data_IF_771760438964
#
_entry.id   IF_771760438964
#
_cell.length_a   1.000
_cell.length_b   1.000
_cell.length_c   1.000
_cell.angle_alpha   90.00
_cell.angle_beta   90.00
_cell.angle_gamma   90.00
#
_symmetry.space_group_name_H-M   'P 1'
#
loop_
_entity.id
_entity.type
_entity.pdbx_description
1 polymer ?
#
# COMPACT_ATOMS: atom_id res chain seq x y z
N UNK A 1 55.69 23.91 16.52
CA UNK A 1 54.75 24.02 15.90
C UNK A 1 53.88 24.03 16.79
N UNK A 2 52.23 24.74 16.57
CA UNK A 2 51.32 23.82 16.71
C UNK A 2 50.53 22.81 16.10
N UNK A 3 49.82 21.96 17.10
CA UNK A 3 49.65 20.80 15.72
C UNK A 3 47.70 20.62 15.54
N UNK A 4 47.51 20.72 14.99
CA UNK A 4 46.26 20.85 14.37
C UNK A 4 45.12 19.33 14.35
N UNK A 5 43.82 19.82 14.99
CA UNK A 5 43.12 18.49 15.41
C UNK A 5 42.07 18.90 14.81
N UNK A 6 41.55 17.69 13.80
CA UNK A 6 40.09 17.86 12.58
C UNK A 6 39.21 16.96 13.41
N UNK A 7 37.65 16.82 13.87
CA UNK A 7 36.85 16.59 14.40
C UNK A 7 35.98 16.28 13.14
N UNK A 8 35.59 14.85 12.97
CA UNK A 8 34.06 14.39 12.24
C UNK A 8 33.03 14.36 13.14
N UNK A 9 31.93 15.09 13.27
CA UNK A 9 30.74 14.47 13.94
C UNK A 9 30.13 13.80 13.38
N UNK A 10 29.14 12.82 14.18
CA UNK A 10 28.04 12.43 13.61
C UNK A 10 27.38 12.97 12.58
N UNK A 11 26.01 11.78 11.87
CA UNK A 11 24.88 12.69 11.48
C UNK A 11 24.59 11.79 9.52
N UNK A 12 25.38 10.63 10.07
CA UNK A 12 24.99 9.27 8.85
C UNK A 12 25.47 10.07 7.32
N UNK A 13 24.76 9.85 6.74
CA UNK A 13 25.07 9.68 5.03
C UNK A 13 25.47 11.36 5.05
N UNK A 14 24.33 12.83 5.57
CA UNK A 14 24.79 13.94 5.52
C UNK A 14 25.98 14.51 6.15
N UNK A 15 26.89 14.27 7.30
CA UNK A 15 27.54 14.31 7.75
C UNK A 15 28.66 13.86 6.90
N UNK A 16 28.76 12.51 6.37
CA UNK A 16 30.14 12.20 5.51
C UNK A 16 29.77 12.72 4.36
N UNK A 17 28.48 13.51 3.63
CA UNK A 17 28.85 14.51 2.28
C UNK A 17 29.32 15.81 3.15
N UNK A 18 28.97 16.27 3.61
CA UNK A 18 29.52 17.36 4.46
C UNK A 18 30.88 17.83 5.16
N UNK A 19 31.18 16.68 5.55
CA UNK A 19 32.88 16.20 6.13
C UNK A 19 33.93 16.00 5.29
N UNK A 20 33.44 15.58 3.90
CA UNK A 20 34.03 15.55 2.75
C UNK A 20 34.35 16.38 2.27
N UNK A 21 33.64 17.36 1.88
CA UNK A 21 33.83 18.41 1.52
C UNK A 21 34.75 19.72 2.85
N UNK A 22 34.57 19.60 4.02
CA UNK A 22 35.18 20.48 4.51
C UNK A 22 36.84 19.81 4.33
N UNK A 23 37.18 18.22 4.59
CA UNK A 23 38.20 18.00 4.09
C UNK A 23 38.94 18.08 2.87
N UNK A 24 38.05 18.19 1.98
CA UNK A 24 38.79 18.73 0.77
C UNK A 24 39.03 20.19 0.28
N UNK A 25 38.67 20.87 1.47
CA UNK A 25 38.87 22.38 1.18
C UNK A 25 39.93 22.59 2.40
N UNK A 26 40.17 21.89 3.58
CA UNK A 26 41.28 21.91 4.21
C UNK A 26 42.64 21.38 3.35
N UNK A 27 42.32 20.33 2.92
CA UNK A 27 43.54 19.60 2.16
C UNK A 27 44.41 20.37 1.26
N UNK A 28 43.22 21.09 -0.19
CA UNK A 28 43.57 22.45 -0.79
C UNK A 28 44.19 23.44 -0.21
N UNK A 29 43.74 23.38 0.72
CA UNK A 29 44.53 25.04 1.48
C UNK A 29 46.06 24.58 2.30
N UNK A 30 46.71 22.98 1.70
CA UNK A 30 47.74 22.61 2.30
C UNK A 30 47.38 22.49 3.94
N UNK A 31 46.03 22.85 4.47
CA UNK A 31 46.49 22.55 6.30
C UNK A 31 46.85 21.11 6.70
N UNK A 32 47.84 21.33 7.45
CA UNK A 32 48.33 20.06 8.20
C UNK A 32 47.39 19.33 9.19
N UNK A 33 46.84 17.83 9.10
CA UNK A 33 46.04 17.84 9.91
C UNK A 33 46.89 16.22 10.88
N UNK A 34 47.16 16.69 11.96
CA UNK A 34 47.61 16.23 12.72
C UNK A 34 47.26 14.92 13.95
N UNK A 35 46.17 15.03 14.02
CA UNK A 35 44.67 14.16 14.65
C UNK A 35 43.54 14.52 13.97
N UNK A 36 43.07 13.20 13.73
CA UNK A 36 41.69 13.38 13.12
C UNK A 36 40.60 12.18 14.10
N UNK A 37 40.22 12.76 14.61
CA UNK A 37 38.62 11.92 15.51
C UNK A 37 37.43 12.02 14.48
N UNK A 38 36.80 10.69 14.45
CA UNK A 38 35.61 10.57 13.66
C UNK A 38 34.61 9.92 14.60
N UNK A 39 33.09 10.05 14.19
CA UNK A 39 32.18 9.51 15.30
C UNK A 39 31.37 9.36 14.01
N UNK A 40 30.67 8.26 13.98
CA UNK A 40 29.52 7.96 13.36
C UNK A 40 29.51 8.11 11.29
N UNK A 41 28.99 8.86 10.96
CA UNK A 41 28.93 9.43 9.66
C UNK A 41 30.46 9.92 9.33
N UNK A 42 30.48 10.71 10.24
CA UNK A 42 32.16 11.70 10.22
C UNK A 42 33.10 10.39 9.92
N UNK A 43 32.86 9.35 10.46
CA UNK A 43 33.71 8.35 9.59
C UNK A 43 34.39 7.85 8.47
N UNK A 44 32.97 7.85 8.10
CA UNK A 44 33.08 7.43 6.57
C UNK A 44 33.93 8.32 5.56
N UNK A 45 34.08 9.76 5.70
CA UNK A 45 35.01 10.22 4.92
C UNK A 45 36.54 10.08 5.73
N UNK A 46 36.86 10.06 7.08
CA UNK A 46 37.57 10.49 8.21
C UNK A 46 38.55 8.81 8.04
N UNK A 47 37.47 7.76 7.48
CA UNK A 47 38.32 6.17 7.32
C UNK A 47 38.48 6.16 6.37
N UNK A 48 38.11 6.64 5.31
CA UNK A 48 38.21 6.72 3.43
C UNK A 48 39.45 7.53 3.14
N UNK A 49 39.86 8.21 4.19
CA UNK A 49 40.77 9.49 3.92
C UNK A 49 42.38 8.17 4.22
N UNK A 50 42.35 7.91 5.35
CA UNK A 50 43.34 7.10 5.90
C UNK A 50 43.53 5.95 5.45
N UNK A 51 42.78 5.14 5.53
CA UNK A 51 42.73 3.84 4.06
C UNK A 51 43.34 3.80 3.38
N UNK A 52 43.15 5.32 2.24
CA UNK A 52 43.57 5.50 0.98
C UNK A 52 45.36 5.97 1.22
N UNK A 53 44.79 6.53 2.72
CA UNK A 53 46.50 7.40 2.82
C UNK A 53 47.79 6.23 2.84
N UNK A 54 47.10 5.62 3.90
CA UNK A 54 48.17 4.31 4.26
C UNK A 54 48.19 3.45 3.36
N UNK A 55 47.31 2.73 2.48
CA UNK A 55 47.57 1.88 1.06
C UNK A 55 48.19 2.21 0.37
N UNK A 56 48.56 3.94 -0.37
CA UNK A 56 49.04 4.78 -1.07
C UNK A 56 50.44 5.36 -0.71
N UNK A 57 51.30 4.51 0.27
CA UNK A 57 52.35 4.67 0.86
C UNK A 57 52.70 6.11 1.92
N UNK A 58 51.36 6.36 2.46
CA UNK A 58 51.30 7.80 3.17
C UNK A 58 51.44 8.97 2.51
N UNK A 59 51.33 9.20 1.06
CA UNK A 59 51.55 10.26 0.65
C UNK A 59 50.19 11.46 0.79
N UNK A 60 50.94 12.56 0.54
CA UNK A 60 50.00 13.68 1.49
C UNK A 60 50.51 15.23 0.81
N UNK A 61 50.36 14.93 -0.77
CA UNK A 61 50.70 15.94 -1.49
C UNK A 61 49.28 15.99 -2.38
N UNK A 62 48.97 17.62 -3.24
CA UNK A 62 47.85 17.88 -3.40
C UNK A 62 47.55 17.46 -4.96
N UNK A 63 48.25 16.68 -5.53
CA UNK A 63 48.02 15.43 -6.66
C UNK A 63 47.00 14.65 -5.65
N UNK A 64 47.88 14.11 -5.32
CA UNK A 64 47.22 13.15 -4.22
C UNK A 64 45.86 12.93 -3.78
N UNK A 65 45.95 14.31 -3.18
CA UNK A 65 44.55 14.71 -2.23
C UNK A 65 43.29 14.48 -3.47
N UNK A 66 43.97 15.26 -4.82
CA UNK A 66 42.71 15.42 -6.47
C UNK A 66 42.56 13.70 -6.35
N UNK A 67 43.38 13.10 -6.48
CA UNK A 67 43.48 11.42 -7.25
C UNK A 67 42.53 10.90 -6.32
N UNK A 68 42.45 10.64 -4.73
CA UNK A 68 41.66 10.77 -3.85
C UNK A 68 40.33 11.52 -3.35
N UNK A 69 39.87 12.48 -3.64
CA UNK A 69 38.41 12.95 -4.06
C UNK A 69 37.81 12.39 -5.35
N UNK A 70 38.29 12.37 -6.92
CA UNK A 70 38.23 11.58 -7.94
C UNK A 70 38.05 9.96 -8.12
N UNK A 71 38.64 9.72 -7.28
CA UNK A 71 38.62 8.33 -7.09
C UNK A 71 36.93 7.85 -6.18
N UNK A 72 36.99 8.81 -5.11
CA UNK A 72 35.32 8.60 -4.31
C UNK A 72 34.52 9.04 -5.03
N UNK A 73 34.61 10.18 -6.15
CA UNK A 73 33.29 10.77 -6.53
C UNK A 73 33.22 9.68 -8.52
N UNK A 74 34.17 9.01 -8.57
CA UNK A 74 34.28 7.54 -9.76
C UNK A 74 33.37 7.31 -9.19
N UNK A 75 33.51 6.25 -7.91
CA UNK A 75 32.77 5.24 -7.70
C UNK A 75 31.68 5.79 -6.92
N UNK A 76 31.22 7.06 -6.72
CA UNK A 76 30.03 6.98 -5.82
C UNK A 76 28.55 6.85 -7.01
N UNK A 77 28.51 5.22 -6.64
CA UNK A 77 27.60 4.58 -7.39
C UNK A 77 25.99 5.21 -6.84
N UNK A 78 25.52 5.87 -6.47
CA UNK A 78 24.00 6.95 -6.53
C UNK A 78 24.50 8.57 -7.60
N UNK A 79 25.74 8.89 -7.95
CA UNK A 79 25.99 9.92 -8.68
C UNK A 79 25.53 9.78 -10.48
N UNK A 80 25.22 10.00 -11.12
CA UNK A 80 25.34 10.02 -12.73
C UNK A 80 26.91 10.86 -13.34
N UNK A 81 27.61 10.25 -14.19
CA UNK A 81 28.70 11.18 -14.57
C UNK A 81 28.30 11.63 -15.74
N UNK A 82 28.16 13.12 -15.84
CA UNK A 82 27.35 13.98 -16.60
C UNK A 82 28.64 14.88 -17.46
N UNK A 83 29.96 14.42 -16.87
CA UNK A 83 31.29 14.62 -17.73
C UNK A 83 31.67 14.37 -18.55
N UNK A 84 30.61 12.90 -19.04
CA UNK A 84 30.45 12.17 -20.14
C UNK A 84 28.96 12.11 -20.44
N UNK A 85 28.54 12.81 -21.71
CA UNK A 85 27.33 13.32 -21.44
C UNK A 85 26.25 11.96 -21.68
N UNK A 86 26.74 10.76 -22.55
CA UNK A 86 26.70 9.55 -23.23
C UNK A 86 26.33 8.21 -21.73
N UNK A 87 27.28 8.51 -21.02
CA UNK A 87 27.62 7.64 -19.53
C UNK A 87 26.58 8.26 -18.62
N UNK A 88 26.62 9.71 -18.49
CA UNK A 88 25.35 10.06 -17.69
C UNK A 88 23.83 9.78 -17.88
N UNK A 89 24.03 9.97 -19.19
CA UNK A 89 21.97 9.43 -19.68
C UNK A 89 21.94 7.91 -19.31
N UNK A 90 23.48 7.27 -19.63
CA UNK A 90 22.82 5.22 -19.24
C UNK A 90 22.69 5.48 -17.71
N UNK A 91 23.70 6.28 -16.89
CA UNK A 91 23.55 6.17 -15.56
C UNK A 91 21.93 6.86 -15.28
N UNK A 92 21.81 7.64 -15.31
CA UNK A 92 20.50 8.29 -15.15
C UNK A 92 19.55 7.32 -15.60
N UNK A 93 19.16 6.77 -16.68
CA UNK A 93 18.07 5.65 -17.24
C UNK A 93 18.20 4.51 -16.22
N UNK A 94 19.69 3.76 -15.94
CA UNK A 94 19.48 2.56 -14.89
C UNK A 94 18.80 3.14 -13.62
N UNK A 95 19.43 4.34 -13.27
CA UNK A 95 19.19 5.05 -11.57
C UNK A 95 17.48 5.34 -12.07
N UNK A 96 16.79 5.63 -12.88
CA UNK A 96 15.25 6.15 -13.00
C UNK A 96 14.42 4.61 -12.82
N UNK A 97 15.03 3.74 -13.85
CA UNK A 97 14.46 2.47 -14.10
C UNK A 97 14.42 1.30 -12.83
N UNK A 98 15.86 1.46 -11.99
CA UNK A 98 15.98 0.91 -10.56
C UNK A 98 14.78 1.42 -9.57
N UNK A 99 14.69 2.88 -9.28
CA UNK A 99 13.74 3.91 -8.92
C UNK A 99 12.09 3.35 -9.31
N UNK A 100 11.47 3.37 -10.62
CA UNK A 100 10.22 2.85 -10.89
C UNK A 100 10.34 1.06 -10.80
N UNK A 101 11.13 0.36 -10.99
CA UNK A 101 11.10 -1.32 -10.18
C UNK A 101 11.35 -1.04 -8.73
N UNK A 102 11.65 -0.56 -8.02
CA UNK A 102 11.91 -1.12 -6.75
C UNK A 102 10.86 -0.04 -6.16
N UNK A 103 10.10 0.91 -6.23
CA UNK A 103 9.35 1.96 -5.71
C UNK A 103 7.25 1.83 -6.15
N UNK A 104 7.97 1.70 -7.80
CA UNK A 104 6.38 0.86 -8.06
C UNK A 104 5.92 -0.42 -8.62
N UNK A 105 7.29 -0.73 -9.64
CA UNK A 105 6.62 -2.22 -10.08
C UNK A 105 6.72 -3.02 -8.72
N UNK A 106 7.54 -3.55 -8.20
CA UNK A 106 7.52 -4.28 -7.08
C UNK A 106 6.46 -4.11 -6.20
N UNK A 107 6.31 -2.77 -5.73
CA UNK A 107 5.17 -3.07 -5.11
C UNK A 107 3.78 -3.15 -5.36
N UNK A 108 3.25 -2.92 -6.52
CA UNK A 108 2.24 -3.29 -7.38
C UNK A 108 2.50 -4.99 -7.58
N UNK A 109 3.61 -5.51 -7.80
CA UNK A 109 3.24 -7.18 -7.81
C UNK A 109 3.30 -7.88 -6.76
N UNK A 110 3.75 -7.42 -5.42
CA UNK A 110 3.83 -7.76 -3.99
C UNK A 110 2.17 -7.93 -3.47
N UNK A 111 1.59 -6.77 -3.61
CA UNK A 111 0.51 -6.05 -2.70
C UNK A 111 -0.50 -6.32 -4.09
N UNK A 112 -0.42 -6.37 -5.44
CA UNK A 112 -1.67 -6.62 -6.05
C UNK A 112 -1.93 -8.44 -5.96
N UNK A 113 -0.59 -9.17 -5.76
CA UNK A 113 -0.99 -10.36 -5.91
C UNK A 113 -1.85 -10.74 -4.77
N UNK A 114 -2.23 -10.49 -3.53
CA UNK A 114 -2.60 -10.52 -2.39
C UNK A 114 -4.10 -10.31 -2.56
N UNK A 115 -4.43 -9.30 -3.54
CA UNK A 115 -6.26 -8.57 -3.74
C UNK A 115 -6.98 -10.13 -3.72
N UNK A 116 -6.86 -10.70 -5.03
CA UNK A 116 -7.64 -11.73 -5.57
C UNK A 116 -8.03 -12.68 -4.72
N UNK A 117 -7.03 -12.87 -3.57
CA UNK A 117 -7.20 -14.27 -3.00
C UNK A 117 -7.55 -13.74 -1.81
N UNK A 118 -7.56 -12.62 -1.17
CA UNK A 118 -8.27 -11.74 0.24
C UNK A 118 -9.65 -11.71 -0.53
N UNK A 119 -9.92 -11.16 -1.50
CA UNK A 119 -10.93 -11.07 -2.01
C UNK A 119 -12.01 -12.52 -2.14
N UNK A 120 -11.55 -13.32 -2.36
CA UNK A 120 -12.24 -15.16 -2.43
C UNK A 120 -12.22 -15.40 -0.57
N UNK A 121 -11.22 -15.23 0.36
CA UNK A 121 -11.45 -15.13 1.64
C UNK A 121 -12.56 -14.90 1.86
N UNK A 122 -12.53 -13.13 2.23
CA UNK A 122 -13.63 -12.58 2.72
C UNK A 122 -15.36 -13.12 1.53
N UNK A 123 -15.44 -13.13 0.42
CA UNK A 123 -16.39 -13.65 -0.27
C UNK A 123 -16.90 -15.00 0.67
N UNK A 124 -15.78 -15.55 0.93
CA UNK A 124 -15.97 -17.19 1.07
C UNK A 124 -16.72 -17.20 2.80
N UNK A 125 -16.10 -16.29 3.71
CA UNK A 125 -16.35 -16.15 4.98
C UNK A 125 -17.46 -15.24 5.17
N UNK A 126 -17.58 -14.33 4.32
CA UNK A 126 -18.54 -13.14 4.94
C UNK A 126 -19.79 -13.18 3.77
N UNK A 127 -19.33 -12.95 2.84
CA UNK A 127 -20.06 -13.02 1.47
C UNK A 127 -21.58 -13.05 1.47
N UNK A 128 -21.84 -14.73 2.19
CA UNK A 128 -23.98 -14.91 2.22
C UNK A 128 -24.27 -13.98 3.23
N UNK A 129 -24.02 -13.18 3.97
CA UNK A 129 -24.31 -12.67 4.59
C UNK A 129 -24.39 -10.83 4.81
N UNK A 130 -23.07 -10.89 3.60
CA UNK A 130 -22.91 -9.22 2.72
C UNK A 130 -24.32 -9.24 1.85
N UNK A 131 -24.24 -10.42 1.11
CA UNK A 131 -25.09 -10.45 -0.25
C UNK A 131 -26.84 -10.38 0.64
N UNK A 132 -26.95 -11.22 1.20
CA UNK A 132 -28.15 -11.21 2.10
C UNK A 132 -29.60 -10.42 1.84
N UNK A 133 -30.66 -10.24 1.68
CA UNK A 133 -31.55 -9.56 1.04
C UNK A 133 -32.11 -8.61 2.20
N UNK A 134 -32.76 -7.71 2.07
CA UNK A 134 -33.85 -7.42 3.57
C UNK A 134 -34.81 -7.36 3.25
N UNK A 135 -35.14 -7.95 1.94
CA UNK A 135 -36.63 -7.99 1.77
C UNK A 135 -37.17 -8.83 1.57
N UNK A 136 -38.57 -9.55 2.37
CA UNK A 136 -38.96 -10.67 1.91
C UNK A 136 -40.58 -9.91 1.03
N UNK A 137 -39.82 -10.13 -0.10
CA UNK A 137 -41.41 -9.92 -1.00
C UNK A 137 -42.69 -11.41 -0.76
N UNK A 138 -43.80 -11.07 -0.30
CA UNK A 138 -44.61 -11.82 -0.25
C UNK A 138 -45.24 -12.00 -2.18
N UNK A 139 -45.14 -13.73 -2.63
CA UNK A 139 -45.80 -13.36 -3.74
C UNK A 139 -47.22 -13.75 -3.28
N UNK A 140 -47.75 -12.98 -4.16
CA UNK A 140 -49.43 -12.66 -4.42
C UNK A 140 -50.05 -14.19 -4.96
N UNK A 141 -49.37 -15.19 -4.63
CA UNK A 141 -49.88 -16.57 -5.42
C UNK A 141 -49.91 -17.96 -3.91
N UNK A 142 -49.95 -16.82 -2.64
CA UNK A 142 -50.32 -17.97 -1.37
C UNK A 142 -51.42 -17.75 -0.62
N UNK A 143 -52.91 -17.09 -1.10
CA UNK A 143 -54.24 -16.42 -1.09
C UNK A 143 -55.19 -17.46 -1.72
N UNK A 144 -55.51 -18.76 -2.09
CA UNK A 144 -56.32 -19.63 -2.35
C UNK A 144 -56.51 -20.35 -1.79
N UNK A 145 -57.09 -20.19 -0.36
CA UNK A 145 -57.52 -22.10 0.45
C UNK A 145 -59.43 -21.15 0.34
N UNK A 146 -60.20 -21.73 -0.91
CA UNK A 146 -61.34 -21.16 -0.20
C UNK A 146 -62.58 -21.42 -1.91
N UNK A 147 -62.75 -22.34 -2.71
CA UNK A 147 -63.67 -23.24 -3.22
C UNK A 147 -64.42 -22.78 -4.45
N UNK A 148 -65.05 -23.21 -5.28
CA UNK A 148 -65.27 -23.34 -6.30
C UNK A 148 -66.76 -22.18 -7.03
N UNK A 149 -66.42 -21.83 -7.91
CA UNK A 149 -67.80 -21.22 -9.27
C UNK A 149 -67.04 -21.08 -10.63
N UNK A 150 -67.42 -21.39 -11.74
CA UNK A 150 -67.31 -21.43 -12.87
C UNK A 150 -67.66 -20.01 -13.29
N UNK A 151 -66.92 -19.85 -14.53
CA UNK A 151 -67.28 -19.57 -15.74
C UNK A 151 -66.43 -18.62 -16.69
N UNK A 152 -66.12 -18.83 -17.72
CA UNK A 152 -65.22 -18.44 -18.63
C UNK A 152 -65.54 -17.04 -18.92
N UNK A 153 -64.60 -16.41 -19.03
CA UNK A 153 -64.33 -15.13 -19.71
C UNK A 153 -63.23 -14.45 -20.33
N UNK A 154 -62.75 -14.24 -21.53
CA UNK A 154 -62.13 -13.75 -22.32
C UNK A 154 -61.03 -12.79 -22.26
N UNK A 155 -59.48 -13.85 -22.46
CA UNK A 155 -58.21 -12.57 -22.72
C UNK A 155 -58.45 -11.94 -23.46
N UNK A 156 -58.14 -10.47 -22.59
CA UNK A 156 -58.27 -9.27 -22.52
C UNK A 156 -57.03 -8.68 -22.46
N UNK A 157 -56.04 -8.93 -23.31
CA UNK A 157 -54.18 -8.12 -23.59
C UNK A 157 -55.05 -6.29 -22.95
N UNK A 158 -54.23 -5.65 -22.31
CA UNK A 158 -54.45 -4.57 -22.02
C UNK A 158 -54.96 -3.73 -20.92
N UNK A 159 -53.55 -4.37 -19.99
CA UNK A 159 -53.24 -3.29 -19.24
C UNK A 159 -52.60 -3.70 -18.00
N UNK A 160 -51.13 -4.19 -18.09
CA UNK A 160 -50.15 -4.75 -17.39
C UNK A 160 -49.46 -3.87 -16.59
N UNK A 161 -50.38 -2.77 -16.01
CA UNK A 161 -49.87 -1.80 -15.28
C UNK A 161 -49.12 -2.05 -14.03
N UNK A 162 -47.48 -1.64 -14.04
CA UNK A 162 -46.39 -2.19 -13.06
C UNK A 162 -47.21 -2.60 -11.96
N UNK A 163 -47.41 -4.02 -11.66
CA UNK A 163 -47.32 -4.78 -10.41
C UNK A 163 -46.30 -4.39 -9.57
N UNK A 164 -46.62 -3.38 -8.58
CA UNK A 164 -45.99 -2.69 -7.44
C UNK A 164 -45.88 -4.24 -6.51
N UNK A 165 -44.87 -4.74 -6.69
CA UNK A 165 -44.42 -6.21 -5.56
C UNK A 165 -44.50 -5.06 -4.27
N UNK A 166 -45.31 -4.66 -3.18
CA UNK A 166 -45.04 -4.10 -1.98
C UNK A 166 -44.19 -4.93 -1.34
N UNK A 167 -42.20 -4.53 -1.86
CA UNK A 167 -41.42 -5.29 -0.59
C UNK A 167 -41.73 -4.85 0.17
N UNK A 168 -41.87 -5.30 1.53
CA UNK A 168 -41.71 -4.31 3.23
C UNK A 168 -40.81 -4.47 3.35
N UNK A 169 -39.90 -3.42 3.47
CA UNK A 169 -38.40 -3.35 4.70
C UNK A 169 -38.85 -3.99 5.84
N UNK A 170 -38.85 -5.15 6.21
CA UNK A 170 -38.96 -6.17 6.95
C UNK A 170 -37.34 -5.84 7.91
N UNK A 171 -37.20 -5.31 8.79
CA UNK A 171 -35.76 -5.49 9.52
C UNK A 171 -35.65 -6.62 9.56
N UNK A 172 -34.81 -7.37 8.96
CA UNK A 172 -34.53 -8.99 8.79
C UNK A 172 -33.96 -9.61 9.63
N UNK A 173 -33.61 -10.67 10.36
CA UNK A 173 -32.69 -10.81 11.18
C UNK A 173 -31.30 -10.53 10.93
N UNK A 174 -31.30 -10.61 9.35
CA UNK A 174 -29.72 -10.84 8.81
C UNK A 174 -29.32 -9.30 8.66
N UNK A 175 -29.80 -8.42 8.35
CA UNK A 175 -29.36 -6.80 8.36
C UNK A 175 -29.04 -6.52 10.03
N UNK A 176 -29.71 -7.06 11.10
CA UNK A 176 -29.39 -7.24 12.55
C UNK A 176 -27.90 -8.19 12.36
N UNK A 177 -27.48 -9.34 12.15
CA UNK A 177 -26.32 -10.04 11.70
C UNK A 177 -25.49 -9.12 11.43
N UNK A 178 -25.21 -8.33 10.25
CA UNK A 178 -25.06 -7.72 9.66
C UNK A 178 -23.83 -6.33 10.41
N UNK A 179 -24.87 -5.39 11.11
CA UNK A 179 -24.70 -4.62 11.74
C UNK A 179 -23.98 -5.36 13.35
N UNK A 180 -24.49 -6.48 14.19
CA UNK A 180 -23.43 -7.14 15.17
C UNK A 180 -21.77 -7.49 14.66
N UNK A 181 -21.80 -8.03 13.15
CA UNK A 181 -20.68 -8.08 12.79
C UNK A 181 -19.84 -7.01 12.65
N UNK A 182 -20.57 -5.66 12.01
CA UNK A 182 -19.66 -4.47 11.94
C UNK A 182 -19.31 -3.81 13.42
N UNK A 183 -20.14 -3.93 14.61
CA UNK A 183 -19.78 -3.75 15.52
C UNK A 183 -19.28 -4.23 16.30
N UNK A 184 -18.98 -5.59 16.24
CA UNK A 184 -18.09 -6.63 17.13
C UNK A 184 -16.79 -6.10 16.98
N UNK A 185 -16.69 -5.90 14.92
CA UNK A 185 -14.99 -6.06 14.46
C UNK A 185 -14.43 -4.43 14.99
N UNK A 186 -15.42 -3.99 15.27
CA UNK A 186 -14.98 -1.80 15.63
C UNK A 186 -14.82 -1.79 16.76
N UNK A 187 -15.64 -2.44 18.04
CA UNK A 187 -15.18 -2.68 19.33
C UNK A 187 -14.17 -3.78 19.43
N UNK A 188 -13.80 -4.97 18.50
CA UNK A 188 -12.66 -5.38 19.14
C UNK A 188 -11.36 -4.62 18.34
N UNK A 189 -11.36 -3.54 17.39
CA UNK A 189 -10.36 -3.22 16.97
C UNK A 189 -10.35 -2.10 17.96
N UNK A 190 -10.66 -0.97 18.01
CA UNK A 190 -10.79 -0.12 19.62
C UNK A 190 -10.43 -1.11 20.56
N UNK A 191 -10.98 -1.95 21.14
CA UNK A 191 -10.55 -2.48 22.57
C UNK A 191 -9.33 -2.88 22.47
N UNK A 192 -8.89 -3.97 21.86
CA UNK A 192 -7.56 -4.27 21.52
C UNK A 192 -6.44 -2.83 21.48
N UNK A 193 -6.56 -2.16 20.44
CA UNK A 193 -5.96 -0.81 20.48
C UNK A 193 -5.41 -0.62 21.37
N UNK A 194 -6.83 0.13 22.53
CA UNK A 194 -6.51 0.94 23.31
C UNK A 194 -5.36 -0.28 24.79
N UNK A 195 -6.08 -1.76 25.00
CA UNK A 195 -5.27 -2.24 25.52
C UNK A 195 -3.65 -2.45 25.17
N UNK A 196 -3.36 -2.85 24.23
CA UNK A 196 -2.11 -2.72 23.53
C UNK A 196 -1.53 -1.18 23.84
N UNK A 197 -2.08 -0.15 23.63
CA UNK A 197 -1.50 1.04 24.14
C UNK A 197 -1.04 1.33 25.91
N UNK A 198 -1.91 0.68 26.49
CA UNK A 198 -2.02 0.61 27.81
C UNK A 198 -1.26 -0.62 28.48
N UNK A 199 -0.93 -1.75 28.13
CA UNK A 199 -0.10 -2.50 27.75
C UNK A 199 1.61 -2.13 27.85
N UNK A 200 2.46 -2.26 28.47
CA UNK A 200 3.80 -1.87 28.79
C UNK A 200 4.70 -3.47 28.16
N UNK A 201 4.31 -4.51 28.61
CA UNK A 201 4.86 -5.46 28.51
C UNK A 201 4.99 -6.49 27.15
N UNK A 202 5.92 -7.35 27.18
CA UNK A 202 6.09 -7.90 25.20
C UNK A 202 4.55 -8.72 25.02
N UNK A 203 3.59 -8.38 25.20
CA UNK A 203 2.17 -8.44 25.08
C UNK A 203 1.77 -7.62 24.38
N UNK A 204 1.83 -6.45 24.49
CA UNK A 204 1.63 -4.90 23.48
C UNK A 204 1.02 -5.31 22.08
N UNK A 205 2.56 -5.70 21.28
CA UNK A 205 2.43 -5.97 20.12
C UNK A 205 1.61 -7.41 19.72
N UNK A 206 1.12 -8.15 20.44
CA UNK A 206 0.51 -9.37 20.38
C UNK A 206 -1.54 -8.63 20.44
N UNK A 207 -1.72 -8.02 21.12
CA UNK A 207 -3.03 -7.09 20.70
C UNK A 207 -2.78 -6.29 19.88
N UNK A 208 -1.95 -5.37 19.50
CA UNK A 208 -1.64 -4.73 18.56
C UNK A 208 -1.77 -5.13 16.98
N UNK A 209 -1.27 -6.61 17.19
CA UNK A 209 -1.65 -7.15 15.49
C UNK A 209 -3.25 -7.37 15.64
N UNK A 210 -3.82 -7.96 16.91
CA UNK A 210 -5.15 -8.37 16.47
C UNK A 210 -6.08 -7.24 16.41
N UNK A 211 -6.12 -6.49 16.89
CA UNK A 211 -6.70 -5.11 16.28
C UNK A 211 -6.24 -4.70 15.32
N UNK A 212 -5.21 -4.63 14.44
CA UNK A 212 -4.96 -4.05 12.87
C UNK A 212 -5.86 -5.07 12.21
N UNK A 213 -5.94 -6.73 12.65
CA UNK A 213 -6.84 -7.73 11.68
C UNK A 213 -7.78 -7.46 11.86
N UNK A 214 -8.22 -7.14 13.23
CA UNK A 214 -9.99 -6.60 13.27
C UNK A 214 -10.46 -5.52 12.36
N UNK A 215 -9.35 -4.32 12.72
CA UNK A 215 -9.74 -3.45 11.58
C UNK A 215 -9.55 -3.06 9.80
N UNK A 216 -8.45 -4.21 9.56
CA UNK A 216 -8.47 -4.52 8.46
C UNK A 216 -9.80 -5.96 8.06
N UNK A 217 -10.19 -6.27 8.64
CA UNK A 217 -11.92 -6.98 8.43
C UNK A 217 -12.70 -6.47 8.25
N UNK A 218 -12.95 -5.19 9.33
CA UNK A 218 -14.01 -4.13 9.22
C UNK A 218 -14.28 -3.52 8.11
N UNK A 219 -12.96 -3.02 7.64
CA UNK A 219 -12.54 -2.22 6.87
C UNK A 219 -13.38 -2.81 4.92
N UNK A 220 -12.60 -4.42 4.93
CA UNK A 220 -13.02 -4.98 4.10
C UNK A 220 -14.31 -6.15 3.75
N UNK A 221 -14.77 -5.52 5.17
CA UNK A 221 -16.64 -6.13 4.83
C UNK A 221 -17.40 -5.08 4.92
N UNK A 222 -17.31 -3.37 5.92
CA UNK A 222 -17.78 -3.01 6.15
C UNK A 222 -17.71 -1.62 4.96
N UNK A 223 -16.60 -1.57 4.35
CA UNK A 223 -16.50 -0.83 3.04
C UNK A 223 -17.37 -1.43 1.21
N UNK A 224 -17.17 -2.25 1.30
CA UNK A 224 -17.34 -3.25 0.45
C UNK A 224 -18.88 -2.98 0.18
N UNK A 225 -19.52 -3.11 1.46
CA UNK A 225 -21.12 -3.01 1.57
C UNK A 225 -21.68 -1.13 1.75
N UNK A 226 -20.91 -0.62 2.23
CA UNK A 226 -21.02 0.61 2.39
C UNK A 226 -21.08 1.29 0.43
N UNK A 227 -19.94 0.55 0.09
CA UNK A 227 -20.08 0.92 -1.71
C UNK A 227 -21.58 0.46 -2.09
N UNK A 228 -21.62 -1.08 -2.21
CA UNK A 228 -22.91 -1.24 -2.43
C UNK A 228 -24.45 -0.25 -1.87
N UNK A 229 -24.62 -0.47 -0.55
CA UNK A 229 -25.93 0.06 -0.29
C UNK A 229 -26.06 1.79 -0.39
N UNK A 230 -24.98 2.38 -0.08
CA UNK A 230 -24.76 3.95 0.03
C UNK A 230 -24.58 4.25 -1.51
N UNK A 231 -23.40 4.49 -1.79
CA UNK A 231 -22.88 4.90 -3.62
C UNK A 231 -24.13 4.08 -4.48
N UNK A 232 -23.86 3.26 -4.89
CA UNK A 232 -24.89 3.13 -5.49
C UNK A 232 -26.14 3.73 -5.75
N UNK A 233 -27.05 4.05 -4.62
CA UNK A 233 -27.69 4.93 -4.81
C UNK A 233 -27.65 6.28 -4.63
N UNK A 234 -26.43 6.41 -4.62
CA UNK A 234 -26.34 7.98 -4.94
C UNK A 234 -26.42 8.37 -6.27
N UNK A 235 -26.58 9.57 -7.03
CA UNK A 235 -25.41 9.88 -8.45
C UNK A 235 -24.21 10.04 -8.32
N UNK A 236 -24.00 9.79 -9.59
CA UNK A 236 -22.77 9.31 -9.95
C UNK A 236 -21.19 10.70 -9.68
N UNK A 237 -22.15 12.18 -9.58
CA UNK A 237 -21.03 13.20 -9.31
C UNK A 237 -21.43 13.27 -7.97
N UNK A 238 -21.86 12.60 -6.54
CA UNK A 238 -21.89 12.70 -5.29
C UNK A 238 -21.09 11.43 -4.76
N UNK A 239 -21.11 10.56 -5.60
CA UNK A 239 -20.35 9.19 -5.80
C UNK A 239 -18.93 9.55 -5.72
N UNK A 240 -18.28 10.45 -6.82
CA UNK A 240 -17.29 11.10 -7.24
C UNK A 240 -16.59 12.07 -5.98
N UNK A 241 -17.46 12.87 -5.67
CA UNK A 241 -16.98 14.05 -4.67
C UNK A 241 -17.11 13.25 -3.51
N UNK A 242 -17.59 12.45 -2.95
CA UNK A 242 -17.25 11.15 -1.72
C UNK A 242 -15.74 10.69 -1.71
N UNK A 243 -15.50 9.92 -3.00
CA UNK A 243 -14.65 9.61 -3.23
C UNK A 243 -13.54 10.66 -2.92
N UNK A 244 -13.43 11.17 -3.80
CA UNK A 244 -12.35 12.36 -3.89
C UNK A 244 -12.12 13.33 -2.42
N UNK A 245 -12.79 13.39 -1.88
CA UNK A 245 -13.30 13.96 -0.46
C UNK A 245 -12.55 13.27 0.35
N UNK A 246 -12.98 11.92 0.50
CA UNK A 246 -12.04 10.68 1.34
C UNK A 246 -10.49 10.75 1.11
N UNK A 247 -10.25 10.81 0.15
CA UNK A 247 -8.75 10.66 -0.65
C UNK A 247 -8.06 11.81 -0.08
N UNK A 248 -8.44 12.74 -0.13
CA UNK A 248 -8.25 14.34 0.22
C UNK A 248 -7.49 14.42 1.41
N UNK A 249 -8.89 13.92 2.51
CA UNK A 249 -7.95 14.23 3.97
C UNK A 249 -7.06 13.26 3.96
N UNK A 250 -6.72 11.98 3.87
CA UNK A 250 -5.41 11.56 3.41
C UNK A 250 -4.40 12.04 3.00
N UNK A 251 -4.36 12.25 2.05
CA UNK A 251 -2.80 13.21 1.42
C UNK A 251 -2.55 14.47 2.29
N UNK A 252 -4.05 15.53 2.22
CA UNK A 252 -3.41 16.68 3.06
C UNK A 252 -3.27 17.27 4.00
N UNK A 253 -4.10 16.22 5.13
CA UNK A 253 -3.84 16.40 6.48
C UNK A 253 -2.95 16.03 6.88
N UNK A 254 -1.93 16.82 8.02
CA UNK A 254 -1.00 16.58 7.98
C UNK A 254 -0.16 15.38 9.07
N UNK A 255 -1.23 15.29 10.02
CA UNK A 255 -1.67 13.90 11.01
C UNK A 255 -1.82 12.44 10.32
N UNK A 256 -2.96 12.72 9.11
CA UNK A 256 -2.91 11.48 8.32
C UNK A 256 -2.49 10.93 7.33
N UNK A 257 -1.44 11.73 6.53
CA UNK A 257 -0.43 11.68 5.70
C UNK A 257 0.64 10.39 5.92
N UNK A 258 1.00 10.23 6.85
CA UNK A 258 1.79 9.39 7.00
C UNK A 258 1.27 7.95 7.07
N UNK A 259 0.09 7.68 6.45
CA UNK A 259 -0.63 6.52 6.58
C UNK A 259 -1.64 6.64 5.30
N UNK A 260 -1.37 7.57 4.33
CA UNK A 260 -2.07 7.66 2.78
C UNK A 260 -1.60 6.16 1.95
N UNK A 261 -0.71 5.81 1.68
CA UNK A 261 -0.46 4.90 1.07
C UNK A 261 -0.94 3.51 1.61
N UNK A 262 -1.16 3.47 2.62
CA UNK A 262 -1.74 2.26 3.14
C UNK A 262 -3.55 2.45 3.18
N UNK A 263 -4.02 3.43 3.49
CA UNK A 263 -5.02 3.48 3.04
C UNK A 263 -5.38 3.40 1.67
N UNK A 264 -4.89 3.62 0.68
CA UNK A 264 -5.10 3.81 -0.57
C UNK A 264 -5.04 1.92 -1.00
N UNK A 265 -3.84 1.89 -0.44
CA UNK A 265 -4.29 0.24 -0.72
C UNK A 265 -5.17 -0.44 -0.46
N UNK A 266 -6.15 -0.67 1.37
CA UNK A 266 -6.52 -0.89 1.45
C UNK A 266 -8.07 -0.49 0.49
N UNK A 267 -8.38 0.41 0.28
CA UNK A 267 -9.12 0.97 -0.80
C UNK A 267 -9.41 0.24 -1.60
N UNK A 268 -7.95 -0.09 -2.46
CA UNK A 268 -8.17 -0.84 -3.64
C UNK A 268 -8.75 -2.50 -3.65
N UNK A 269 -7.77 -2.65 -2.42
CA UNK A 269 -8.42 -4.20 -2.03
C UNK A 269 -9.92 -4.34 -1.68
N UNK A 270 -10.64 -3.16 -0.75
CA UNK A 270 -11.70 -3.26 -0.68
C UNK A 270 -12.81 -3.18 -1.54
N UNK A 271 -12.68 -2.39 -2.83
CA UNK A 271 -12.85 -2.33 -4.42
C UNK A 271 -13.47 -3.87 -5.02
N UNK A 272 -11.92 -4.42 -5.11
CA UNK A 272 -11.95 -5.52 -5.36
C UNK A 272 -12.61 -6.88 -4.55
N UNK A 273 -12.86 -6.32 -3.29
CA UNK A 273 -13.61 -7.49 -2.65
C UNK A 273 -15.24 -7.15 -3.22
N UNK A 274 -15.31 -5.73 -2.97
CA UNK A 274 -17.07 -5.27 -3.36
C UNK A 274 -16.87 -5.80 -5.33
N UNK A 275 -16.36 -5.76 -5.81
CA UNK A 275 -16.59 -6.74 -7.29
C UNK A 275 -16.77 -8.15 -6.78
N UNK A 276 -16.07 -9.00 -6.40
CA UNK A 276 -15.77 -10.33 -6.48
C UNK A 276 -17.35 -10.59 -5.42
N UNK A 277 -17.67 -9.75 -4.48
CA UNK A 277 -18.98 -10.45 -3.20
C UNK A 277 -20.45 -9.75 -3.72
N UNK A 278 -20.43 -8.89 -4.46
CA UNK A 278 -21.95 -7.99 -5.64
C UNK A 278 -21.67 -7.99 -6.94
N UNK A 279 -20.15 -8.40 -7.56
CA UNK A 279 -20.52 -7.96 -9.18
C UNK A 279 -20.99 -8.94 -9.68
N UNK A 280 -21.53 -10.22 -9.29
CA UNK A 280 -22.46 -11.26 -9.69
C UNK A 280 -23.93 -10.68 -9.96
N UNK A 281 -24.33 -10.62 -8.91
CA UNK A 281 -25.37 -10.61 -8.84
C UNK A 281 -26.17 -9.29 -9.06
N UNK A 282 -25.28 -8.13 -8.85
CA UNK A 282 -25.75 -7.04 -9.21
C UNK A 282 -25.18 -5.82 -10.75
N UNK A 283 -24.46 -6.56 -10.97
CA UNK A 283 -23.60 -6.33 -12.51
C UNK A 283 -22.18 -5.14 -12.11
N UNK A 284 -21.76 -5.21 -11.19
CA UNK A 284 -20.66 -4.23 -10.45
C UNK A 284 -19.37 -3.85 -11.70
N UNK A 285 -18.99 -3.59 -12.05
CA UNK A 285 -17.68 -3.25 -12.93
C UNK A 285 -16.39 -2.65 -12.13
N UNK A 286 -15.84 -3.14 -12.29
CA UNK A 286 -13.85 -2.75 -12.00
C UNK A 286 -13.08 -2.08 -13.78
N UNK A 287 -13.30 -0.91 -13.25
CA UNK A 287 -12.82 0.05 -14.47
C UNK A 287 -13.72 -0.34 -15.75
N UNK A 288 -14.92 -0.12 -15.71
CA UNK A 288 -15.55 -0.87 -17.19
C UNK A 288 -15.38 -2.46 -17.22
N UNK A 289 -14.77 -3.30 -17.00
CA UNK A 289 -14.93 -5.10 -16.92
C UNK A 289 -16.13 -5.41 -16.01
N UNK A 290 -17.03 -6.06 -16.50
CA UNK A 290 -17.72 -6.85 -15.43
C UNK A 290 -17.46 -7.65 -15.17
N UNK A 291 -18.07 -8.36 -13.86
CA UNK A 291 -18.01 -9.18 -13.69
C UNK A 291 -17.92 -10.82 -14.10
N UNK A 292 -16.89 -11.33 -14.35
CA UNK A 292 -17.68 -12.83 -15.04
C UNK A 292 -16.64 -13.82 -13.63
N UNK A 293 -16.99 -15.00 -13.44
CA UNK A 293 -16.49 -16.29 -12.80
C UNK A 293 -15.34 -16.78 -13.74
N UNK A 294 -15.54 -17.18 -14.73
CA UNK A 294 -13.98 -17.21 -15.44
C UNK A 294 -12.90 -15.94 -15.59
N UNK A 295 -13.13 -15.31 -15.32
CA UNK A 295 -12.49 -14.06 -15.53
C UNK A 295 -11.72 -13.93 -14.03
N UNK A 296 -12.46 -13.61 -13.05
CA UNK A 296 -12.27 -14.02 -11.55
C UNK A 296 -11.25 -14.94 -11.16
N UNK A 297 -11.48 -16.12 -11.38
CA UNK A 297 -10.87 -17.57 -11.29
C UNK A 297 -9.34 -17.60 -11.61
N UNK A 298 -9.20 -17.29 -13.07
CA UNK A 298 -8.17 -16.85 -14.20
C UNK A 298 -7.13 -15.93 -12.96
N UNK A 299 -7.84 -14.85 -13.02
CA UNK A 299 -6.87 -13.80 -12.12
C UNK A 299 -6.51 -14.44 -10.52
N UNK A 300 -7.36 -15.45 -10.13
CA UNK A 300 -6.78 -16.19 -8.54
C UNK A 300 -5.80 -16.87 -8.89
N UNK A 301 -5.87 -18.13 -9.83
CA UNK A 301 -5.18 -18.70 -10.48
C UNK A 301 -3.72 -18.06 -10.83
N UNK A 302 -3.68 -16.90 -11.74
CA UNK A 302 -2.82 -15.92 -11.85
C UNK A 302 -1.78 -15.58 -10.86
N UNK A 303 -3.13 -14.89 -9.70
CA UNK A 303 -1.90 -14.00 -8.34
C UNK A 303 -1.23 -15.10 -7.33
N UNK A 304 -1.55 -16.67 -7.73
CA UNK A 304 -1.15 -17.73 -6.76
C UNK A 304 -0.10 -17.96 -7.54
N UNK A 305 0.23 -18.15 -9.34
CA UNK A 305 1.62 -18.48 -9.59
C UNK A 305 2.71 -16.81 -9.15
N UNK A 306 2.32 -15.81 -9.12
CA UNK A 306 2.75 -14.52 -8.55
C UNK A 306 3.62 -14.77 -7.51
N UNK A 307 2.56 -15.33 -6.20
CA UNK A 307 2.83 -15.57 -4.80
C UNK A 307 3.87 -15.86 -4.41
N UNK A 308 4.17 -17.21 -5.12
CA UNK A 308 5.01 -18.12 -5.17
C UNK A 308 6.12 -17.89 -5.83
N UNK A 309 7.00 -16.53 -6.63
CA UNK A 309 7.64 -15.95 -6.74
C UNK A 309 8.40 -14.94 -5.81
N UNK A 310 6.72 -14.31 -5.18
CA UNK A 310 6.99 -12.97 -4.41
C UNK A 310 8.69 -12.84 -3.08
N UNK A 311 8.80 -14.49 -2.71
CA UNK A 311 9.67 -14.50 -1.45
C UNK A 311 11.35 -14.33 -3.02
N UNK A 312 11.39 -14.86 -4.07
CA UNK A 312 12.46 -14.19 -4.62
C UNK A 312 12.64 -12.99 -4.93
N UNK A 313 10.99 -12.20 -5.43
CA UNK A 313 11.61 -10.42 -5.41
C UNK A 313 11.98 -9.97 -4.55
N UNK A 314 11.07 -10.29 -2.98
CA UNK A 314 11.54 -9.67 -1.96
C UNK A 314 13.53 -9.27 -1.78
N UNK A 315 13.88 -10.34 -1.77
CA UNK A 315 15.76 -10.68 -2.21
C UNK A 315 16.08 -9.79 -2.85
N UNK A 316 15.27 -9.79 -4.08
CA UNK A 316 16.15 -9.00 -5.43
C UNK A 316 15.91 -7.59 -5.02
N UNK A 317 15.03 -7.44 -4.42
CA UNK A 317 14.81 -5.86 -3.96
C UNK A 317 16.22 -5.84 -3.63
N UNK A 318 16.38 -6.02 -2.09
CA UNK A 318 17.46 -5.87 -1.24
C UNK A 318 18.86 -5.56 -2.30
N UNK A 319 18.76 -6.82 -2.43
CA UNK A 319 20.38 -6.97 -3.40
C UNK A 319 20.60 -5.95 -4.58
N UNK A 320 19.73 -5.45 -5.36
CA UNK A 320 19.70 -4.71 -6.70
C UNK A 320 20.51 -3.18 -6.21
N UNK A 321 19.94 -2.59 -4.96
CA UNK A 321 20.33 -1.47 -4.77
C UNK A 321 22.14 -1.73 -4.23
N UNK A 322 22.00 -2.74 -3.61
CA UNK A 322 23.26 -3.08 -3.15
C UNK A 322 24.84 -3.33 -4.23
N UNK A 323 24.08 -4.14 -5.38
CA UNK A 323 24.87 -4.13 -6.58
C UNK A 323 25.08 -3.63 -7.60
N UNK A 324 24.24 -2.58 -7.80
CA UNK A 324 24.26 -0.91 -8.28
C UNK A 324 25.53 0.15 -7.59
N UNK A 325 25.43 -0.10 -6.54
CA UNK A 325 26.45 0.86 -5.51
C UNK A 325 27.39 0.48 -4.77
N UNK A 326 28.04 -0.69 -5.74
CA UNK A 326 29.28 -1.60 -5.61
C UNK A 326 30.85 -1.07 -6.74
#
# INVERSE_FOLDING_TARGET
MAKTGLAFSGGGIRSAAFCSGVLRRLLQRNTKIDYLSCVSGGGYTGTAYLDWKYRHGKKDDPKWHQEFFDYMRERAGLMCNWQKPLQGMRDTLVLLSLMLLVSVIMPIIVWGSYIVPLAFAIDFIFGNLLRAEDTTCEDASSATTGSPITDSLVVNATAAESRRVRCKIVAGTKAYERLVLFSTLAVFFVGFYLLAKRLRNGFNAKFYIISVVCGLLLAFTFIPYFIHFVLNATPIWARLLIIIFSIFVWFFFPVLRGKSSFVLVVYIYAYCVYWKVFGFQYGATIFGVEYSHHLFYRLLFASGIILWFVPGLGAVQQRLVYVFNR
#
